data_IF_044163241484
#
_entry.id   IF_044163241484
#
_cell.length_a   1.000
_cell.length_b   1.000
_cell.length_c   1.000
_cell.angle_alpha   90.00
_cell.angle_beta   90.00
_cell.angle_gamma   90.00
#
_symmetry.space_group_name_H-M   'P 1'
#
loop_
_entity.id
_entity.type
_entity.pdbx_description
1 polymer ?
#
# COMPACT_ATOMS: atom_id res chain seq x y z
N UNK A 1 -72.34 34.80 25.96
CA UNK A 1 -73.68 34.76 24.82
C UNK A 1 -72.97 35.00 23.47
N UNK A 2 -73.56 34.31 22.41
CA UNK A 2 -73.08 34.23 21.33
C UNK A 2 -72.06 33.88 20.63
N UNK A 3 -70.89 33.49 20.12
CA UNK A 3 -71.49 32.91 18.65
C UNK A 3 -69.87 32.79 17.95
N UNK A 4 -69.38 32.00 17.05
CA UNK A 4 -68.87 31.98 15.97
C UNK A 4 -68.22 33.13 15.79
N UNK A 5 -66.74 32.62 14.50
CA UNK A 5 -67.04 33.09 12.92
C UNK A 5 -65.60 31.95 12.82
N UNK A 6 -65.35 30.98 12.41
CA UNK A 6 -63.89 30.23 11.36
C UNK A 6 -63.25 31.84 10.41
N UNK A 7 -62.34 31.92 10.44
CA UNK A 7 -61.73 32.31 9.15
C UNK A 7 -60.67 31.14 8.86
N UNK A 8 -60.47 30.63 8.26
CA UNK A 8 -59.48 30.05 6.97
C UNK A 8 -58.43 30.83 7.06
N UNK A 9 -56.97 30.27 7.69
CA UNK A 9 -55.81 30.54 7.00
C UNK A 9 -54.80 29.46 6.82
N UNK A 10 -55.22 29.24 5.45
CA UNK A 10 -53.79 29.10 4.61
C UNK A 10 -53.40 28.19 5.16
N UNK A 11 -52.72 26.79 4.99
CA UNK A 11 -51.61 25.78 4.93
C UNK A 11 -50.83 26.52 4.33
N UNK A 12 -50.17 27.42 4.40
CA UNK A 12 -49.00 27.73 3.92
C UNK A 12 -47.65 26.22 4.25
N UNK A 13 -47.93 25.56 3.40
CA UNK A 13 -47.04 24.45 3.23
C UNK A 13 -45.61 24.82 3.35
N UNK A 14 -45.16 24.35 4.19
CA UNK A 14 -43.51 24.37 5.22
C UNK A 14 -43.33 23.21 4.06
N UNK A 15 -42.90 23.99 2.71
CA UNK A 15 -41.96 22.86 1.92
C UNK A 15 -40.45 23.21 3.07
N UNK A 16 -40.36 21.63 3.93
CA UNK A 16 -39.20 21.47 4.63
C UNK A 16 -37.89 21.48 3.44
N UNK A 17 -37.33 22.30 3.21
CA UNK A 17 -35.78 22.65 3.00
C UNK A 17 -34.70 21.64 3.94
N UNK A 18 -34.96 20.27 3.40
CA UNK A 18 -34.07 19.47 4.08
C UNK A 18 -32.97 19.88 4.05
N UNK A 19 -32.20 20.66 4.58
CA UNK A 19 -30.52 21.17 4.79
C UNK A 19 -29.84 19.63 4.49
N UNK A 20 -29.46 19.12 3.23
CA UNK A 20 -28.50 18.01 3.14
C UNK A 20 -27.62 18.07 4.16
N UNK A 21 -26.99 16.66 4.88
CA UNK A 21 -25.96 17.12 6.18
C UNK A 21 -24.85 17.36 5.38
N UNK A 22 -24.17 18.82 5.89
CA UNK A 22 -22.59 18.81 5.39
C UNK A 22 -21.60 17.62 4.71
N UNK A 23 -21.83 17.68 3.42
CA UNK A 23 -20.83 16.82 2.54
C UNK A 23 -20.11 16.32 3.40
N UNK A 24 -18.58 15.47 3.87
CA UNK A 24 -17.67 15.32 4.11
C UNK A 24 -16.76 16.50 3.11
N UNK A 25 -15.99 17.59 3.82
CA UNK A 25 -15.33 18.43 2.72
C UNK A 25 -13.66 17.04 2.43
N UNK A 26 -13.58 16.36 1.27
CA UNK A 26 -12.17 15.75 1.02
C UNK A 26 -11.57 17.00 0.63
N UNK A 27 -10.87 17.13 1.62
CA UNK A 27 -9.46 18.49 1.33
C UNK A 27 -8.91 17.59 0.25
N UNK A 28 -8.42 18.14 -1.03
CA UNK A 28 -8.03 17.17 -2.32
C UNK A 28 -6.41 17.19 -2.02
N UNK A 29 -6.25 15.80 -1.43
CA UNK A 29 -4.54 15.30 -1.11
C UNK A 29 -3.80 16.12 -2.09
N UNK A 30 -2.97 16.45 -1.90
CA UNK A 30 -2.25 17.54 -3.13
C UNK A 30 -0.97 16.24 -3.59
N UNK A 31 -1.70 16.17 -4.83
CA UNK A 31 -0.42 15.07 -5.05
C UNK A 31 1.00 15.49 -5.10
N UNK A 32 1.09 16.70 -5.27
CA UNK A 32 2.55 17.82 -4.79
C UNK A 32 3.75 16.75 -4.00
N UNK A 33 3.16 15.98 -2.94
CA UNK A 33 4.04 15.82 -1.97
C UNK A 33 3.49 13.95 -1.29
N UNK A 34 3.04 13.53 -2.61
CA UNK A 34 2.55 11.99 -2.57
C UNK A 34 3.96 11.68 -3.71
N UNK A 35 5.08 11.96 -3.66
CA UNK A 35 6.46 10.82 -4.22
C UNK A 35 5.88 9.60 -3.56
N UNK A 36 5.32 8.79 -4.43
CA UNK A 36 5.51 7.69 -4.60
C UNK A 36 6.31 7.58 -5.39
N UNK A 37 7.67 7.58 -5.38
CA UNK A 37 8.77 7.00 -6.03
C UNK A 37 8.26 5.45 -6.45
N UNK A 38 7.93 5.24 -7.54
CA UNK A 38 7.97 3.56 -8.20
C UNK A 38 9.56 3.09 -7.38
N UNK A 39 9.42 2.57 -6.37
CA UNK A 39 10.82 1.77 -5.72
C UNK A 39 10.69 0.62 -7.06
N UNK A 40 11.15 1.33 -8.28
CA UNK A 40 11.77 0.46 -9.51
C UNK A 40 13.12 -0.01 -8.93
N UNK A 41 13.19 -1.13 -8.16
CA UNK A 41 14.49 -1.47 -7.40
C UNK A 41 15.74 -1.72 -8.90
N UNK A 42 16.42 -0.55 -8.52
CA UNK A 42 17.43 -0.39 -8.90
C UNK A 42 18.40 -1.72 -9.59
N UNK A 43 18.48 -2.18 -9.02
CA UNK A 43 19.24 -3.83 -8.72
C UNK A 43 17.79 -4.98 -9.53
N UNK A 44 16.79 -4.68 -9.77
CA UNK A 44 15.57 -5.90 -10.62
C UNK A 44 15.41 -7.12 -9.18
N UNK A 45 15.69 -6.92 -8.03
CA UNK A 45 15.68 -7.90 -7.33
C UNK A 45 14.31 -8.17 -6.31
N UNK A 46 13.79 -9.22 -6.20
CA UNK A 46 13.34 -9.45 -4.93
C UNK A 46 12.96 -10.17 -3.84
N UNK A 47 12.99 -10.61 -2.68
CA UNK A 47 13.49 -11.54 -1.63
C UNK A 47 12.98 -12.53 -2.08
N UNK A 48 14.03 -13.74 -2.18
CA UNK A 48 13.21 -14.87 -2.58
C UNK A 48 13.40 -16.20 -1.00
N UNK A 49 12.30 -16.74 -0.49
CA UNK A 49 12.63 -18.14 -0.04
C UNK A 49 12.31 -19.70 -0.27
N UNK A 50 12.71 -20.22 -0.15
CA UNK A 50 12.94 -21.73 -0.22
C UNK A 50 12.31 -22.65 0.86
N UNK A 51 11.67 -22.66 1.55
CA UNK A 51 11.04 -23.18 2.79
C UNK A 51 11.35 -24.93 2.68
N UNK A 52 11.39 -25.42 3.61
CA UNK A 52 11.96 -26.75 4.02
C UNK A 52 13.47 -27.07 3.28
N UNK A 53 14.11 -26.29 2.49
CA UNK A 53 15.92 -25.87 2.18
C UNK A 53 16.97 -25.58 2.84
N UNK A 54 17.63 -26.04 2.85
CA UNK A 54 19.16 -25.38 3.61
C UNK A 54 19.77 -24.34 3.13
N UNK A 55 19.16 -23.70 3.06
CA UNK A 55 19.84 -22.05 1.92
C UNK A 55 19.51 -20.47 2.63
N UNK A 56 20.01 -19.62 2.95
CA UNK A 56 20.25 -18.76 3.14
C UNK A 56 18.43 -18.17 2.88
N UNK A 57 18.55 -17.02 3.41
CA UNK A 57 17.97 -15.49 3.07
C UNK A 57 18.34 -14.91 2.20
N UNK A 58 17.61 -14.96 0.87
CA UNK A 58 18.19 -14.57 -0.88
C UNK A 58 17.37 -13.93 -1.52
N UNK A 59 18.15 -12.99 -2.45
CA UNK A 59 17.00 -12.82 -3.78
C UNK A 59 17.35 -13.04 -4.56
N UNK A 60 16.23 -13.01 -5.45
CA UNK A 60 16.36 -13.48 -6.88
C UNK A 60 16.17 -12.11 -7.91
N UNK A 61 16.93 -12.34 -8.71
CA UNK A 61 16.84 -11.16 -8.98
C UNK A 61 16.46 -11.62 -10.99
N UNK A 62 16.27 -10.39 -12.16
CA UNK A 62 15.56 -10.47 -13.07
C UNK A 62 16.93 -11.47 -13.76
N UNK A 63 17.58 -11.44 -13.90
CA UNK A 63 19.00 -12.20 -14.14
C UNK A 63 18.58 -13.76 -14.63
N UNK A 64 17.59 -14.15 -12.98
CA UNK A 64 17.82 -15.42 -12.85
C UNK A 64 19.00 -16.00 -12.01
N UNK A 65 19.87 -14.84 -11.63
CA UNK A 65 20.86 -15.33 -10.60
C UNK A 65 19.53 -15.15 -9.22
N UNK A 66 20.62 -15.77 -8.01
CA UNK A 66 20.73 -15.89 -6.44
C UNK A 66 21.83 -14.69 -6.11
N UNK A 67 21.51 -13.76 -5.00
CA UNK A 67 22.67 -12.89 -4.13
C UNK A 67 21.90 -13.10 -2.34
N UNK A 68 22.92 -12.94 -1.83
CA UNK A 68 22.36 -12.69 -0.52
C UNK A 68 21.47 -11.74 -0.17
N UNK A 69 20.64 -11.62 1.25
CA UNK A 69 19.60 -10.84 1.24
C UNK A 69 20.49 -10.13 2.03
N UNK A 70 20.14 -8.39 1.84
CA UNK A 70 20.94 -7.25 2.76
C UNK A 70 20.12 -6.75 4.35
N UNK A 71 20.76 -7.20 5.11
CA UNK A 71 19.92 -7.31 6.39
C UNK A 71 20.22 -5.74 6.54
N UNK A 72 21.55 -4.88 6.17
CA UNK A 72 21.86 -3.76 7.06
C UNK A 72 20.59 -3.06 6.06
N UNK A 73 20.49 -2.78 4.64
CA UNK A 73 19.64 -2.31 3.79
C UNK A 73 18.08 -2.50 3.85
N UNK A 74 17.85 -3.70 4.94
CA UNK A 74 16.69 -3.72 4.96
C UNK A 74 16.43 -3.15 6.42
N UNK A 75 17.55 -3.21 7.64
CA UNK A 75 17.40 -2.37 9.09
C UNK A 75 17.08 -0.62 8.52
N UNK A 76 17.87 -0.39 7.18
CA UNK A 76 17.84 0.80 7.09
C UNK A 76 16.66 1.26 6.01
N UNK A 77 15.67 0.62 6.39
CA UNK A 77 14.17 1.00 5.79
C UNK A 77 13.91 0.25 4.37
N UNK A 78 14.78 -0.33 3.80
CA UNK A 78 15.02 -0.78 2.34
C UNK A 78 14.58 -1.99 2.36
N UNK A 79 14.44 -2.77 1.17
CA UNK A 79 14.20 -4.07 0.81
C UNK A 79 14.56 -4.97 1.28
N UNK A 80 16.24 -4.83 1.44
CA UNK A 80 16.73 -6.02 1.63
C UNK A 80 17.82 -6.98 0.27
N UNK A 81 16.65 -6.22 -0.68
CA UNK A 81 17.00 -7.19 -1.98
C UNK A 81 17.71 -5.55 -3.07
N UNK A 82 17.48 -4.79 -2.51
CA UNK A 82 17.86 -3.49 -3.22
C UNK A 82 18.58 -2.16 -2.13
N UNK A 83 19.66 -2.20 -2.78
CA UNK A 83 20.79 -3.84 -3.13
C UNK A 83 20.91 -4.42 -2.45
N UNK A 84 20.68 -5.82 -3.09
CA UNK A 84 21.38 -7.11 -2.64
C UNK A 84 22.70 -7.04 -2.22
N UNK A 85 23.22 -8.65 -1.55
CA UNK A 85 24.58 -8.34 -1.61
C UNK A 85 25.03 -9.12 -2.16
N UNK A 86 26.37 -10.12 -1.56
CA UNK A 86 27.20 -10.71 -2.47
C UNK A 86 26.15 -12.31 -3.48
N UNK A 87 26.88 -12.28 -4.45
CA UNK A 87 26.61 -13.48 -5.23
C UNK A 87 26.35 -15.06 -4.85
N UNK A 88 25.16 -15.83 -4.64
CA UNK A 88 25.69 -16.89 -4.38
C UNK A 88 25.60 -17.93 -5.23
N UNK A 89 24.83 -17.90 -6.59
CA UNK A 89 24.58 -18.59 -7.64
C UNK A 89 23.97 -18.77 -8.61
N UNK A 90 23.94 -19.02 -9.73
CA UNK A 90 23.46 -19.37 -10.79
C UNK A 90 21.96 -19.85 -11.13
N UNK A 91 21.59 -21.06 -9.97
CA UNK A 91 20.40 -21.19 -9.57
C UNK A 91 20.74 -21.88 -7.62
N UNK A 92 19.61 -22.06 -7.20
CA UNK A 92 19.08 -22.12 -6.22
C UNK A 92 20.05 -23.71 -5.59
N UNK A 93 20.19 -24.44 -6.66
CA UNK A 93 20.98 -26.19 -6.26
C UNK A 93 22.30 -26.10 -6.41
N UNK A 94 22.68 -24.78 -6.89
CA UNK A 94 24.07 -24.36 -6.89
C UNK A 94 24.64 -23.86 -5.75
N UNK A 95 23.75 -23.29 -5.16
CA UNK A 95 24.22 -22.38 -3.76
C UNK A 95 24.42 -23.59 -2.41
N UNK A 96 26.20 -23.23 -2.34
CA UNK A 96 27.22 -24.06 -0.81
C UNK A 96 25.92 -24.41 0.29
N UNK A 97 26.10 -25.98 0.55
CA UNK A 97 25.14 -26.44 1.46
C UNK A 97 23.53 -26.74 1.22
N UNK A 98 23.61 -26.31 -0.32
CA UNK A 98 21.90 -26.74 -0.75
C UNK A 98 21.55 -28.11 -0.49
N UNK A 99 20.01 -27.87 0.40
CA UNK A 99 19.68 -29.12 0.28
C UNK A 99 17.64 -29.07 0.24
N UNK A 100 17.43 -29.72 0.31
CA UNK A 100 15.62 -30.49 -0.12
C UNK A 100 15.08 -31.29 0.04
#
# INVERSE_FOLDING_TARGET
MKVAIFASIIFLGHLGLAIPPPLPVIEPIDAASVIVEPIDPDSGCKPYQAPGCCVPSMCRCLDGKYYLFNKENKQGGGTGCNPPWGFLGDTVGAIPGYCC
#
